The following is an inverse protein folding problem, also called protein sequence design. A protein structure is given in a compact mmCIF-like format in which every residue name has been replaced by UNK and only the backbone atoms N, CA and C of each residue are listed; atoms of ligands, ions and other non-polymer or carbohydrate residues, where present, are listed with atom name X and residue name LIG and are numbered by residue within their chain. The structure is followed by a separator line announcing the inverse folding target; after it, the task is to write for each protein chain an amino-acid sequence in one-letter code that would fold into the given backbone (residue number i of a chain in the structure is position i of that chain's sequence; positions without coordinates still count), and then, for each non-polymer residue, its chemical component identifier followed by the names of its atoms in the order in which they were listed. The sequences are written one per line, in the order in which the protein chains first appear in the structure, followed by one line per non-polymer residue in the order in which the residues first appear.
data_IF_755106004293
#
_entry.id   IF_755106004293
#
_cell.length_a   1.000
_cell.length_b   1.000
_cell.length_c   1.000
_cell.angle_alpha   90.00
_cell.angle_beta   90.00
_cell.angle_gamma   90.00
#
_symmetry.space_group_name_H-M   'P 1'
#
loop_
_entity.id
_entity.type
_entity.pdbx_description
1 polymer ?
#
# COMPACT_ATOMS: atom_id res chain seq x y z
N UNK A 1 -22.87 14.92 -10.98
CA UNK A 1 -21.68 14.98 -12.40
C UNK A 1 -21.87 13.54 -12.31
N UNK A 2 -22.52 12.95 -13.71
CA UNK A 2 -21.76 11.05 -13.45
C UNK A 2 -20.17 11.69 -13.22
N UNK A 3 -19.79 10.73 -12.26
CA UNK A 3 -18.00 10.64 -13.27
C UNK A 3 -17.89 9.43 -13.88
N UNK A 4 -17.92 10.18 -14.73
CA UNK A 4 -17.52 9.16 -16.45
C UNK A 4 -16.31 8.13 -16.15
N UNK A 5 -16.45 6.97 -15.65
CA UNK A 5 -15.56 6.54 -15.47
C UNK A 5 -14.30 5.88 -16.40
N UNK A 6 -13.29 6.26 -16.20
CA UNK A 6 -12.23 5.84 -17.03
C UNK A 6 -12.08 4.54 -17.82
N UNK A 7 -11.91 4.36 -18.51
CA UNK A 7 -11.92 2.83 -18.85
C UNK A 7 -10.30 2.35 -19.28
N UNK A 8 -9.47 1.58 -18.13
CA UNK A 8 -8.12 1.67 -18.41
C UNK A 8 -7.68 0.23 -18.59
N UNK A 9 -6.42 -0.21 -19.15
CA UNK A 9 -6.15 -1.87 -19.22
C UNK A 9 -5.04 -1.62 -18.49
N UNK A 10 -4.71 -2.57 -17.24
CA UNK A 10 -3.78 -2.35 -16.61
C UNK A 10 -3.00 -3.90 -17.00
N UNK A 11 -1.62 -3.94 -17.18
CA UNK A 11 -0.97 -5.52 -17.49
C UNK A 11 -0.22 -5.49 -16.00
N UNK A 12 -0.82 -6.54 -15.83
CA UNK A 12 -0.14 -7.39 -14.15
C UNK A 12 0.65 -8.50 -14.62
N UNK A 13 1.88 -8.68 -14.63
CA UNK A 13 3.14 -9.88 -14.81
C UNK A 13 2.12 -10.15 -16.93
N UNK A 14 1.40 -11.62 -16.98
CA UNK A 14 1.19 -12.00 -18.19
C UNK A 14 -0.39 -11.70 -18.42
N UNK A 15 -0.74 -10.48 -17.91
CA UNK A 15 -2.00 -10.59 -18.07
C UNK A 15 -2.46 -9.02 -17.99
N UNK A 16 -3.52 -8.55 -18.75
CA UNK A 16 -3.94 -7.92 -19.43
C UNK A 16 -5.71 -7.02 -18.36
N UNK A 17 -5.74 -6.61 -17.79
CA UNK A 17 -7.07 -6.22 -16.96
C UNK A 17 -7.82 -5.14 -17.53
N UNK A 18 -8.88 -4.65 -17.97
CA UNK A 18 -9.67 -3.79 -18.09
C UNK A 18 -10.18 -3.32 -17.45
N UNK A 19 -10.12 -2.24 -16.68
CA UNK A 19 -10.66 -1.32 -15.61
C UNK A 19 -11.58 -0.33 -15.68
N UNK A 20 -12.60 0.05 -14.85
CA UNK A 20 -13.10 1.36 -15.26
C UNK A 20 -13.60 1.98 -13.86
N UNK A 21 -12.19 2.89 -13.66
CA UNK A 21 -11.66 3.70 -12.40
C UNK A 21 -12.27 5.53 -12.69
N UNK A 22 -12.14 6.26 -11.70
CA UNK A 22 -12.31 7.53 -11.39
C UNK A 22 -10.88 7.78 -12.33
N UNK A 23 -10.89 8.83 -12.86
CA UNK A 23 -9.41 9.98 -13.72
C UNK A 23 -8.62 10.25 -12.69
N UNK A 24 -9.09 10.24 -10.99
CA UNK A 24 -8.18 10.90 -10.52
C UNK A 24 -7.35 9.61 -9.78
N UNK A 25 -7.95 8.20 -9.59
CA UNK A 25 -7.20 7.42 -9.12
C UNK A 25 -6.18 6.51 -10.18
N UNK A 26 -6.58 6.84 -11.35
CA UNK A 26 -5.75 6.31 -12.43
C UNK A 26 -4.17 6.00 -12.33
N UNK A 27 -3.51 6.89 -11.65
CA UNK A 27 -2.17 7.25 -11.49
C UNK A 27 -1.96 6.01 -9.93
N UNK A 28 -2.67 5.97 -9.22
CA UNK A 28 -2.96 5.23 -8.00
C UNK A 28 -2.81 3.55 -8.45
N UNK A 29 -3.61 3.40 -9.19
CA UNK A 29 -4.04 2.16 -10.04
C UNK A 29 -2.28 1.63 -10.71
N UNK A 30 -2.08 2.37 -11.91
CA UNK A 30 -0.81 2.45 -12.26
C UNK A 30 0.27 2.42 -11.59
N UNK A 31 0.30 2.66 -10.52
CA UNK A 31 1.99 2.61 -9.33
C UNK A 31 1.83 1.47 -8.85
N UNK A 32 0.60 0.80 -8.24
CA UNK A 32 0.06 -0.16 -7.60
C UNK A 32 0.29 -1.46 -8.59
N UNK A 33 0.03 -1.61 -9.89
CA UNK A 33 0.41 -2.79 -11.19
C UNK A 33 2.37 -2.77 -11.30
N UNK A 34 2.57 -1.53 -11.12
CA UNK A 34 3.87 -1.45 -11.39
C UNK A 34 4.29 -2.33 -10.12
N UNK A 35 4.34 -1.44 -8.88
CA UNK A 35 5.19 -2.24 -7.73
C UNK A 35 4.72 -3.64 -7.93
N UNK A 36 3.65 -4.23 -8.13
CA UNK A 36 3.21 -5.75 -8.31
C UNK A 36 4.23 -6.50 -9.23
N UNK A 37 4.72 -5.79 -10.13
CA UNK A 37 5.55 -6.15 -11.28
C UNK A 37 6.66 -6.61 -10.62
N UNK A 38 7.22 -5.15 -10.40
CA UNK A 38 8.84 -5.36 -9.77
C UNK A 38 8.95 -6.78 -9.04
N UNK A 39 8.04 -6.85 -7.70
CA UNK A 39 7.67 -7.50 -6.65
C UNK A 39 8.18 -8.83 -7.03
N UNK A 40 7.19 -9.54 -8.36
CA UNK A 40 7.43 -10.95 -9.09
C UNK A 40 8.25 -11.01 -9.59
N UNK A 41 8.48 -9.90 -10.25
CA UNK A 41 10.13 -10.38 -11.13
C UNK A 41 11.06 -10.37 -10.11
N UNK A 42 11.31 -9.73 -8.82
CA UNK A 42 12.67 -10.53 -7.78
C UNK A 42 11.88 -11.41 -7.27
N UNK A 43 10.70 -12.00 -6.78
CA UNK A 43 10.55 -13.66 -6.66
C UNK A 43 10.88 -14.84 -7.40
N UNK A 44 10.89 -13.77 -8.86
CA UNK A 44 10.51 -15.09 -9.85
C UNK A 44 12.45 -15.50 -10.11
N UNK A 45 13.32 -13.99 -9.80
CA UNK A 45 14.90 -13.95 -9.63
C UNK A 45 15.52 -14.83 -8.53
N UNK A 46 14.68 -14.48 -7.60
CA UNK A 46 15.17 -14.58 -6.13
C UNK A 46 14.78 -16.59 -5.98
N UNK A 47 14.03 -16.74 -6.16
CA UNK A 47 13.38 -18.45 -5.74
C UNK A 47 13.41 -18.94 -6.80
N UNK A 48 13.58 -18.96 -7.51
CA UNK A 48 13.28 -19.82 -9.19
C UNK A 48 12.38 -20.45 -9.55
N UNK A 49 10.83 -19.60 -9.25
CA UNK A 49 9.85 -20.18 -8.78
C UNK A 49 9.20 -20.73 -9.88
N UNK A 50 9.22 -22.43 -9.77
CA UNK A 50 8.40 -23.04 -10.60
C UNK A 50 7.12 -22.60 -10.80
N UNK A 51 6.28 -22.08 -9.79
CA UNK A 51 4.63 -21.67 -10.35
C UNK A 51 4.08 -20.66 -9.89
N UNK A 52 4.34 -19.99 -10.95
CA UNK A 52 3.43 -18.05 -11.02
C UNK A 52 2.24 -18.22 -9.82
N UNK A 53 1.88 -19.11 -9.49
CA UNK A 53 0.51 -18.89 -8.88
C UNK A 53 1.43 -18.61 -7.30
N UNK A 54 2.60 -19.02 -6.76
CA UNK A 54 2.74 -19.35 -5.29
C UNK A 54 3.96 -17.96 -5.36
N UNK A 55 4.20 -17.15 -6.39
CA UNK A 55 4.59 -16.06 -6.46
C UNK A 55 3.95 -15.10 -6.35
N UNK A 56 2.63 -14.94 -6.61
CA UNK A 56 1.49 -14.15 -6.44
C UNK A 56 0.79 -14.40 -5.24
N UNK A 57 1.15 -15.50 -4.63
CA UNK A 57 0.64 -15.30 -3.17
C UNK A 57 2.07 -14.44 -2.67
N UNK A 58 3.20 -14.80 -2.06
CA UNK A 58 4.31 -14.22 -1.94
C UNK A 58 4.03 -12.87 -2.41
N UNK A 59 3.69 -12.31 -2.86
CA UNK A 59 3.72 -11.19 -3.32
C UNK A 59 2.23 -10.56 -2.49
N UNK A 60 1.62 -11.20 -2.71
CA UNK A 60 0.58 -10.39 -1.73
C UNK A 60 0.70 -10.42 -0.10
N UNK A 61 1.56 -11.63 0.25
CA UNK A 61 1.78 -11.41 1.55
C UNK A 61 2.87 -10.47 1.79
N UNK A 62 3.48 -10.46 0.92
CA UNK A 62 4.59 -9.16 1.41
C UNK A 62 3.86 -7.76 1.48
N UNK A 63 2.89 -7.80 0.29
CA UNK A 63 1.72 -6.39 0.59
C UNK A 63 1.19 -6.01 1.76
N UNK A 64 -0.06 -7.11 2.15
CA UNK A 64 -0.02 -7.23 3.27
C UNK A 64 0.38 -7.38 4.59
N UNK A 65 1.90 -7.70 4.50
CA UNK A 65 2.29 -7.22 5.62
C UNK A 65 2.95 -5.72 5.94
N UNK A 66 3.38 -5.22 4.96
CA UNK A 66 3.50 -4.04 4.66
C UNK A 66 2.35 -2.64 5.09
N UNK A 67 1.32 -3.06 4.76
CA UNK A 67 0.18 -2.77 5.13
C UNK A 67 -0.06 -2.56 6.71
N UNK A 68 0.23 -4.26 6.82
CA UNK A 68 -0.39 -4.39 8.54
C UNK A 68 0.89 -3.52 9.32
N UNK A 69 1.91 -3.51 9.19
CA UNK A 69 3.23 -2.76 9.32
C UNK A 69 2.88 -1.27 9.37
N UNK A 70 2.41 -0.61 8.55
CA UNK A 70 2.59 0.61 8.36
C UNK A 70 0.91 1.37 9.53
N UNK A 71 -0.08 0.69 9.31
CA UNK A 71 -0.96 0.69 10.44
C UNK A 71 -0.07 0.68 11.98
N UNK A 72 0.11 -0.71 12.28
CA UNK A 72 0.93 -0.46 13.03
C UNK A 72 1.79 0.82 13.86
N UNK A 73 2.64 1.03 12.75
CA UNK A 73 3.37 2.37 13.00
C UNK A 73 2.63 3.72 13.58
N UNK A 74 1.92 3.59 12.38
CA UNK A 74 0.35 5.17 12.76
C UNK A 74 -0.15 4.76 14.12
N UNK A 75 -0.38 3.49 14.63
CA UNK A 75 -0.99 3.88 15.87
C UNK A 75 0.14 4.14 17.22
N UNK A 76 1.16 3.97 16.62
CA UNK A 76 2.47 3.93 17.81
C UNK A 76 2.81 5.60 17.48
N UNK A 77 2.31 5.97 16.65
CA UNK A 77 2.99 8.04 16.09
C UNK A 77 1.73 8.39 16.92
N UNK A 78 0.16 8.19 16.74
CA UNK A 78 -0.90 8.43 17.75
C UNK A 78 -0.80 9.01 19.26
N UNK A 79 -0.38 7.55 19.20
CA UNK A 79 -0.03 7.67 20.92
C UNK A 79 1.46 8.23 21.21
N UNK A 80 2.17 8.26 20.70
CA UNK A 80 3.57 9.45 21.16
C UNK A 80 2.85 10.69 20.96
N UNK A 81 2.29 11.54 19.88
CA UNK A 81 1.83 12.34 19.80
C UNK A 81 0.72 13.09 21.21
N UNK A 82 -0.03 11.95 21.47
CA UNK A 82 -0.86 11.87 22.77
C UNK A 82 -0.10 12.18 24.28
N UNK A 83 1.33 11.30 23.98
CA UNK A 83 1.69 11.55 25.10
C UNK A 83 2.68 13.15 25.40
N UNK A 84 3.27 13.59 24.11
CA UNK A 84 3.80 14.51 24.00
C UNK A 84 2.34 15.79 24.44
N UNK A 85 1.16 15.86 23.81
CA UNK A 85 0.24 16.88 24.25
C UNK A 85 0.15 16.59 25.57
N UNK A 86 0.09 15.56 26.83
CA UNK A 86 -0.36 15.57 27.64
C UNK A 86 1.20 16.52 28.60
N UNK A 87 2.40 16.43 28.35
CA UNK A 87 3.38 16.78 28.76
C UNK A 87 3.25 18.20 28.32
N UNK A 88 2.82 18.71 27.50
CA UNK A 88 2.78 20.20 27.47
C UNK A 88 1.46 20.59 28.12
N UNK A 89 0.45 19.66 28.09
CA UNK A 89 -0.49 20.28 28.86
C UNK A 89 -0.24 20.52 30.75
N UNK A 90 0.59 19.30 31.04
CA UNK A 90 1.24 19.37 32.41
C UNK A 90 1.87 20.16 32.48
N UNK A 91 2.44 20.46 31.79
CA UNK A 91 4.19 22.09 31.84
C UNK A 91 3.31 23.22 32.09
N UNK A 92 2.31 23.28 31.05
CA UNK A 92 1.55 24.64 31.19
C UNK A 92 0.67 24.37 32.43
N UNK A 93 0.44 23.55 33.21
CA UNK A 93 -0.67 23.56 34.92
C UNK A 93 0.44 23.51 36.17
N UNK A 94 2.51 23.95 35.77
CA UNK A 94 2.76 23.95 36.87
C UNK A 94 3.28 24.93 37.01
N UNK A 95 3.06 26.07 35.73
CA UNK A 95 3.53 27.24 35.68
C UNK A 95 2.21 28.40 35.69
N UNK A 96 1.36 27.65 36.00
CA UNK A 96 -0.09 28.51 37.12
C UNK A 96 -0.15 28.08 38.93
#
# INVERSE_FOLDING_TARGET
MEQDGLRIKLSVADRLYPLTIAPQQEEGFRKAAKKINDMIQDFETVYELRDKQDGLAMCAIALAREIEQAKLNETHEDESLKETLAQVYNALNQIG
#
